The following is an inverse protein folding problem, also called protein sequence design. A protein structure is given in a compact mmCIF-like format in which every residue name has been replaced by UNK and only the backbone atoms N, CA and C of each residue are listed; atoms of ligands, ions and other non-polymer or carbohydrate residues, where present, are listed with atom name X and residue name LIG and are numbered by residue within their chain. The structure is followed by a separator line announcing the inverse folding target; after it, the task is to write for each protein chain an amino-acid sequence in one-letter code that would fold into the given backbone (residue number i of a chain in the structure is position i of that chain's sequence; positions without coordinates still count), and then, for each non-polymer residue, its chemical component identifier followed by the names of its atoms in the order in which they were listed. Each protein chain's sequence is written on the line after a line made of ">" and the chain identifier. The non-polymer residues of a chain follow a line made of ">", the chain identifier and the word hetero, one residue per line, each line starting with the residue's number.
data_IF_777722030908
#
_entry.id   IF_777722030908
#
_cell.length_a   1.000
_cell.length_b   1.000
_cell.length_c   1.000
_cell.angle_alpha   90.00
_cell.angle_beta   90.00
_cell.angle_gamma   90.00
#
_symmetry.space_group_name_H-M   'P 1'
#
loop_
_entity.id
_entity.type
_entity.pdbx_description
1 polymer ?
#
# COMPACT_ATOMS: atom_id res chain seq x y z
N UNK A 1 19.50 9.95 27.21
CA UNK A 1 18.51 9.71 27.62
C UNK A 1 18.56 9.04 25.50
N UNK A 2 18.23 7.68 25.88
CA UNK A 2 18.75 7.48 24.16
C UNK A 2 18.37 6.32 24.10
N UNK A 3 18.04 5.17 24.80
CA UNK A 3 17.85 4.00 25.01
C UNK A 3 16.03 3.94 24.61
N UNK A 4 14.99 4.71 24.69
CA UNK A 4 13.74 4.86 24.63
C UNK A 4 13.61 5.36 23.11
N UNK A 5 14.13 5.59 21.98
CA UNK A 5 14.18 5.93 20.69
C UNK A 5 14.34 4.88 20.28
N UNK A 6 15.31 3.85 20.26
CA UNK A 6 15.51 2.36 19.86
C UNK A 6 14.51 1.39 20.08
N UNK A 7 14.03 1.38 21.15
CA UNK A 7 13.06 0.42 21.53
C UNK A 7 11.20 0.55 20.59
N UNK A 8 11.18 2.04 20.71
CA UNK A 8 9.94 2.61 20.03
C UNK A 8 10.20 2.19 18.20
N UNK A 9 11.58 2.47 17.68
CA UNK A 9 12.02 1.76 16.16
C UNK A 9 11.82 0.33 15.67
N UNK A 10 12.36 -0.19 17.04
CA UNK A 10 12.36 -1.16 16.68
C UNK A 10 11.10 -2.13 16.74
N UNK A 11 9.59 -1.62 17.73
CA UNK A 11 8.75 -1.79 18.36
C UNK A 11 7.71 -1.68 16.68
N UNK A 12 8.25 -0.88 15.97
CA UNK A 12 7.60 -0.20 14.92
C UNK A 12 7.71 -0.73 13.63
N UNK A 13 9.03 -1.29 13.90
CA UNK A 13 9.33 -2.35 12.45
C UNK A 13 8.91 -3.35 12.85
N UNK A 14 8.94 -4.05 14.13
CA UNK A 14 8.27 -5.67 14.32
C UNK A 14 6.87 -5.22 13.59
N UNK A 15 5.87 -4.68 14.17
CA UNK A 15 4.72 -4.00 13.77
C UNK A 15 4.55 -4.20 11.95
N UNK A 16 5.12 -3.46 11.24
CA UNK A 16 5.17 -3.26 10.38
C UNK A 16 5.49 -4.58 9.18
N UNK A 17 6.72 -5.59 9.76
CA UNK A 17 6.58 -6.62 9.31
C UNK A 17 5.37 -7.83 9.34
N UNK A 18 5.00 -7.63 10.69
CA UNK A 18 3.79 -8.49 10.97
C UNK A 18 2.62 -7.78 10.02
N UNK A 19 2.51 -6.50 9.77
CA UNK A 19 1.34 -6.26 9.07
C UNK A 19 1.49 -7.08 7.98
N UNK A 20 3.00 -6.39 7.23
CA UNK A 20 3.16 -7.23 5.90
C UNK A 20 3.03 -8.63 5.85
N UNK A 21 3.18 -9.31 6.70
CA UNK A 21 2.99 -10.85 7.01
C UNK A 21 1.28 -11.55 7.01
N UNK A 22 0.42 -11.23 7.28
CA UNK A 22 -1.37 -10.66 7.32
C UNK A 22 -0.94 -10.38 5.97
N UNK A 23 -0.69 -9.37 5.31
CA UNK A 23 -1.17 -9.00 3.82
C UNK A 23 -0.69 -9.89 2.90
N UNK A 24 0.70 -10.90 2.97
CA UNK A 24 0.61 -11.70 1.94
C UNK A 24 0.10 -12.82 2.50
N UNK A 25 -0.54 -13.47 3.55
CA UNK A 25 -1.06 -14.64 3.88
C UNK A 25 -2.40 -14.23 3.63
N UNK A 26 -3.42 -13.45 2.81
CA UNK A 26 -4.28 -13.01 2.31
C UNK A 26 -4.44 -13.23 1.13
N UNK A 27 -3.25 -12.69 0.53
CA UNK A 27 -3.10 -12.80 -1.10
C UNK A 27 -3.35 -14.32 -1.40
N UNK A 28 -2.80 -15.46 -0.36
CA UNK A 28 -3.24 -16.80 -0.86
C UNK A 28 -4.67 -17.00 -0.83
N UNK A 29 -5.30 -16.68 0.34
CA UNK A 29 -6.69 -17.15 1.34
C UNK A 29 -7.85 -16.16 0.09
N UNK A 30 -7.84 -14.95 -0.30
CA UNK A 30 -8.36 -13.95 -0.92
C UNK A 30 -7.98 -14.19 -2.78
N UNK A 31 -7.13 -15.18 -2.97
CA UNK A 31 -6.64 -14.82 -4.55
C UNK A 31 -6.26 -13.72 -4.90
N UNK A 32 -5.86 -12.64 -4.00
CA UNK A 32 -5.02 -11.49 -4.21
C UNK A 32 -4.26 -11.59 -5.41
N UNK A 33 -4.55 -10.27 -6.12
CA UNK A 33 -3.11 -10.08 -7.04
C UNK A 33 -1.84 -10.17 -6.14
N UNK A 34 -0.58 -10.80 -6.72
CA UNK A 34 0.72 -10.60 -6.61
C UNK A 34 1.20 -8.96 -6.93
N UNK A 35 1.25 -8.11 -5.69
CA UNK A 35 2.00 -6.78 -5.96
C UNK A 35 3.09 -6.34 -5.38
N UNK A 36 3.73 -5.37 -5.04
CA UNK A 36 5.74 -4.95 -4.44
C UNK A 36 4.80 -4.26 -3.35
N UNK A 37 5.49 -4.68 -2.11
CA UNK A 37 5.26 -4.23 -0.94
C UNK A 37 6.15 -3.86 -0.40
N UNK A 38 6.25 -2.44 0.05
CA UNK A 38 7.99 -1.45 0.86
C UNK A 38 7.12 -1.49 1.79
N UNK A 39 8.31 -1.93 2.73
CA UNK A 39 8.07 -1.15 4.29
C UNK A 39 8.57 0.42 4.09
N UNK A 40 8.51 1.51 4.35
CA UNK A 40 8.86 2.70 4.95
C UNK A 40 8.67 3.44 6.02
N UNK A 41 8.93 4.74 6.52
CA UNK A 41 8.56 5.56 7.21
C UNK A 41 7.48 6.49 7.08
N UNK A 42 6.62 6.38 7.85
CA UNK A 42 5.46 7.53 7.54
C UNK A 42 5.78 8.71 8.37
N UNK A 43 6.85 9.04 9.23
CA UNK A 43 7.03 10.30 9.67
C UNK A 43 6.06 9.72 11.32
N UNK A 44 4.92 9.70 11.02
CA UNK A 44 3.92 9.43 12.27
C UNK A 44 3.79 7.88 12.88
N UNK A 45 4.79 6.69 11.90
CA UNK A 45 4.64 5.31 12.21
C UNK A 45 5.02 4.81 10.92
N UNK A 46 5.29 3.23 11.48
CA UNK A 46 5.45 2.45 10.26
C UNK A 46 4.46 2.86 9.16
N UNK A 47 4.86 2.68 8.21
CA UNK A 47 4.60 2.46 6.47
C UNK A 47 4.28 1.68 5.74
N UNK A 48 3.59 0.74 5.25
CA UNK A 48 3.71 -0.11 4.22
C UNK A 48 3.10 0.46 2.96
N UNK A 49 3.56 0.11 1.53
CA UNK A 49 3.40 0.63 0.70
C UNK A 49 3.28 -0.19 -0.47
N UNK A 50 1.98 -0.48 -0.98
CA UNK A 50 1.69 -1.56 -2.05
C UNK A 50 1.76 -0.75 -3.05
N UNK A 51 2.42 -1.14 -4.43
CA UNK A 51 2.14 -0.77 -5.77
C UNK A 51 1.93 -1.89 -6.62
N UNK A 52 0.78 -1.98 -7.76
CA UNK A 52 0.44 -2.54 -8.47
C UNK A 52 1.24 -2.76 -9.79
N UNK A 53 1.89 -3.23 -10.59
CA UNK A 53 2.55 -3.17 -11.47
C UNK A 53 2.29 -4.09 -12.55
N UNK A 54 1.04 -4.46 -12.86
CA UNK A 54 0.61 -5.61 -13.78
C UNK A 54 0.82 -4.47 -15.19
N UNK A 55 1.67 -5.11 -16.24
CA UNK A 55 1.68 -4.26 -17.74
C UNK A 55 0.40 -3.84 -18.15
N UNK A 56 -0.48 -5.01 -18.34
CA UNK A 56 -2.17 -4.23 -18.98
C UNK A 56 -2.69 -3.49 -17.68
N UNK A 57 -2.77 -2.01 -18.96
CA UNK A 57 -3.31 -0.96 -17.41
C UNK A 57 -4.79 -1.43 -16.87
N UNK A 58 -5.17 -2.28 -17.78
CA UNK A 58 -6.73 -2.50 -17.49
C UNK A 58 -6.27 -3.12 -16.10
N UNK A 59 -5.88 -4.32 -16.06
CA UNK A 59 -5.34 -5.13 -15.43
C UNK A 59 -4.73 -4.45 -13.84
N UNK A 60 -3.49 -3.57 -13.90
CA UNK A 60 -3.19 -2.53 -13.05
C UNK A 60 -4.27 -2.56 -12.40
N UNK A 61 -5.39 -1.49 -12.88
CA UNK A 61 -6.57 -0.93 -12.28
C UNK A 61 -7.17 -1.90 -11.88
N UNK A 62 -7.45 -3.15 -12.42
CA UNK A 62 -8.24 -4.66 -11.38
C UNK A 62 -7.68 -4.69 -10.22
N UNK A 63 -6.25 -4.94 -10.33
CA UNK A 63 -5.45 -5.13 -9.23
C UNK A 63 -5.67 -3.80 -7.79
N UNK A 64 -5.96 -2.97 -8.16
CA UNK A 64 -5.34 -1.67 -7.40
C UNK A 64 -6.85 -1.75 -6.26
N UNK A 65 -7.79 -1.83 -7.36
CA UNK A 65 -9.22 -2.11 -6.61
C UNK A 65 -9.58 -3.79 -5.82
N UNK A 66 -8.93 -4.44 -6.15
CA UNK A 66 -8.94 -5.79 -5.32
C UNK A 66 -7.93 -5.46 -4.13
N UNK A 67 -6.80 -5.08 -3.96
CA UNK A 67 -6.54 -4.38 -2.74
C UNK A 67 -6.95 -3.38 -2.17
N UNK A 68 -7.67 -2.13 -2.68
CA UNK A 68 -8.14 -1.32 -2.22
C UNK A 68 -9.08 -1.77 -1.55
N UNK A 69 -10.05 -2.70 -1.70
CA UNK A 69 -11.54 -3.47 -1.12
C UNK A 69 -11.00 -4.50 -0.16
N UNK A 70 -9.84 -5.07 -0.19
CA UNK A 70 -9.25 -6.13 0.01
C UNK A 70 -8.71 -5.33 2.12
N UNK A 71 -8.34 -4.29 2.12
CA UNK A 71 -7.89 -3.75 3.12
C UNK A 71 -8.63 -2.52 3.19
N UNK A 72 -9.96 -2.39 2.85
CA UNK A 72 -10.71 -1.64 3.09
C UNK A 72 -10.69 -0.07 3.04
N UNK A 73 -9.59 0.60 1.95
CA UNK A 73 -8.42 1.87 1.88
C UNK A 73 -9.40 2.60 1.50
N UNK A 74 -9.23 3.74 1.88
CA UNK A 74 -9.98 5.40 1.76
C UNK A 74 -9.48 5.81 0.56
N UNK A 75 -10.09 6.10 -1.21
CA UNK A 75 -9.48 6.54 -2.03
C UNK A 75 -8.71 7.68 -1.39
N UNK A 76 -7.58 8.22 -2.09
CA UNK A 76 -7.29 9.77 -1.56
C UNK A 76 -8.75 10.57 -2.30
N UNK A 77 -9.08 11.73 -2.36
CA UNK A 77 -9.81 12.62 -2.76
C UNK A 77 -8.94 13.17 -4.08
N UNK A 78 -7.75 13.42 -4.48
CA UNK A 78 -6.85 13.70 -5.63
C UNK A 78 -6.46 12.42 -6.10
N UNK A 79 -7.26 11.50 -6.48
CA UNK A 79 -7.11 10.76 -7.76
C UNK A 79 -7.03 11.60 -9.29
N UNK A 80 -5.69 12.83 -9.40
CA UNK A 80 -5.20 13.30 -9.87
C UNK A 80 -5.16 13.04 -11.55
N UNK A 81 -6.36 12.54 -12.12
CA UNK A 81 -6.28 13.19 -14.07
C UNK A 81 -4.67 14.12 -14.05
N UNK A 82 -3.41 13.56 -14.51
CA UNK A 82 -3.19 14.39 -14.49
C UNK A 82 -2.54 14.14 -16.28
N UNK A 83 -1.87 15.83 -16.57
CA UNK A 83 -2.08 15.29 -18.28
C UNK A 83 -0.62 14.28 -18.33
N UNK A 84 -0.06 13.35 -17.50
CA UNK A 84 1.06 12.21 -17.86
C UNK A 84 0.01 11.29 -17.50
N UNK A 85 -1.21 11.28 -16.99
CA UNK A 85 -1.69 9.81 -16.77
C UNK A 85 -2.97 9.87 -15.13
N UNK A 86 -3.25 8.36 -15.07
CA UNK A 86 -3.81 8.42 -13.70
C UNK A 86 -3.26 7.95 -12.78
N UNK A 87 -2.78 8.82 -12.00
CA UNK A 87 -2.57 8.10 -10.47
C UNK A 87 -3.82 7.49 -9.24
N UNK A 88 -3.42 6.45 -9.15
CA UNK A 88 -4.64 5.59 -8.32
C UNK A 88 -3.82 5.83 -6.90
N UNK A 89 -4.28 6.32 -5.86
CA UNK A 89 -3.71 6.16 -4.43
C UNK A 89 -4.68 6.15 -3.56
N UNK A 90 -4.93 5.08 -2.94
CA UNK A 90 -5.71 4.62 -1.52
C UNK A 90 -4.79 4.56 -0.46
N UNK A 91 -5.43 4.70 0.88
CA UNK A 91 -4.90 4.80 1.94
C UNK A 91 -5.73 3.74 3.06
N UNK A 92 -5.16 3.08 4.04
CA UNK A 92 -5.93 2.83 5.43
C UNK A 92 -4.79 3.23 6.18
N UNK A 93 -4.89 3.80 6.97
CA UNK A 93 -4.23 4.80 8.15
C UNK A 93 -4.11 4.27 9.66
N UNK A 94 -5.07 3.26 9.35
CA UNK A 94 -4.65 1.89 10.75
C UNK A 94 -5.07 0.47 10.30
N UNK A 95 -4.03 -0.24 10.14
CA UNK A 95 -4.12 -1.32 9.79
C UNK A 95 -3.00 -2.15 10.56
N UNK A 96 -3.74 -2.33 11.99
CA UNK A 96 -3.63 -2.88 13.14
C UNK A 96 -1.85 -1.94 13.64
N UNK A 97 -2.23 -0.61 13.71
CA UNK A 97 -1.25 0.08 13.95
C UNK A 97 -0.23 0.93 12.93
N UNK A 98 -0.24 -0.23 12.04
CA UNK A 98 0.51 0.50 10.52
C UNK A 98 -0.35 0.96 9.38
N UNK A 99 0.04 2.85 9.03
CA UNK A 99 -0.63 2.70 7.92
C UNK A 99 -0.01 2.08 6.50
N UNK A 100 -1.06 1.60 5.66
CA UNK A 100 -0.95 1.16 4.51
C UNK A 100 -1.33 2.04 3.75
N UNK A 101 -0.56 2.09 2.69
CA UNK A 101 -0.95 2.62 1.30
C UNK A 101 -0.97 2.35 -0.02
N UNK A 102 -1.79 2.43 -1.24
CA UNK A 102 -1.65 1.67 -2.23
C UNK A 102 -1.50 2.43 -3.10
N UNK A 103 -0.80 1.79 -4.65
CA UNK A 103 -0.67 2.63 -5.87
C UNK A 103 -0.28 2.31 -7.01
N UNK A 104 -0.87 2.90 -7.57
CA UNK A 104 -1.08 2.37 -9.22
C UNK A 104 -0.99 3.32 -10.48
N UNK A 105 0.30 3.20 -11.18
CA UNK A 105 -0.24 4.19 -12.46
C UNK A 105 -0.07 3.88 -13.35
N UNK A 106 -0.90 4.45 -14.07
CA UNK A 106 -2.00 4.35 -15.41
C UNK A 106 -1.35 5.95 -16.59
N UNK A 107 0.07 5.77 -17.43
CA UNK A 107 0.39 6.43 -18.36
C UNK A 107 -0.88 7.00 -19.35
N UNK A 108 -0.77 8.01 -19.92
CA UNK A 108 -1.49 8.71 -21.21
C UNK A 108 -1.43 7.69 -22.23
N UNK A 109 -0.21 7.37 -22.60
CA UNK A 109 0.09 5.95 -23.49
C UNK A 109 -0.54 4.68 -23.37
N UNK A 110 -0.80 4.31 -22.19
CA UNK A 110 -1.36 3.24 -22.32
C UNK A 110 -3.21 3.23 -21.80
N UNK A 111 -4.00 4.62 -22.08
CA UNK A 111 -5.44 5.11 -21.76
C UNK A 111 -5.54 4.75 -23.36
#
# INVERSE_FOLDING_TARGET
>A
MMGYESDERLSAQREAYRALGNLLERTGREELPSISWTIGDGGAGPLLVGQCFASDPIQRQQDFYAWQAAIDAEPWPEGIKRSEGIHMHAAKSDYGGVTVTLSADISAEEM
#
